data_IF_382675075141
#
_entry.id   IF_382675075141
#
_cell.length_a   1.000
_cell.length_b   1.000
_cell.length_c   1.000
_cell.angle_alpha   90.00
_cell.angle_beta   90.00
_cell.angle_gamma   90.00
#
_symmetry.space_group_name_H-M   'P 1'
#
loop_
_entity.id
_entity.type
_entity.pdbx_description
1 polymer ?
#
# COMPACT_ATOMS: atom_id res chain seq x y z
N UNK A 1 36.38 -7.22 -29.78
CA UNK A 1 36.28 -7.26 -30.97
C UNK A 1 37.30 -6.29 -31.84
N UNK A 2 38.40 -6.38 -31.64
CA UNK A 2 39.71 -5.63 -32.15
C UNK A 2 40.75 -6.99 -32.73
N UNK A 3 40.45 -8.09 -32.96
CA UNK A 3 41.14 -8.63 -34.14
C UNK A 3 40.63 -8.42 -35.27
N UNK A 4 42.22 -8.18 -35.90
CA UNK A 4 42.51 -8.59 -37.47
C UNK A 4 41.82 -9.52 -38.61
N UNK A 5 41.12 -10.58 -37.68
CA UNK A 5 40.66 -12.21 -38.46
C UNK A 5 39.14 -11.24 -38.39
N UNK A 6 38.66 -11.53 -39.83
CA UNK A 6 36.84 -10.86 -39.91
C UNK A 6 36.53 -12.58 -39.54
N UNK A 7 37.08 -13.51 -39.28
CA UNK A 7 35.64 -14.25 -38.90
C UNK A 7 35.64 -14.47 -37.37
N UNK A 8 36.79 -14.16 -36.37
CA UNK A 8 36.71 -14.10 -35.19
C UNK A 8 35.72 -12.73 -34.70
N UNK A 9 35.87 -11.73 -35.32
CA UNK A 9 35.40 -10.70 -35.35
C UNK A 9 33.64 -10.87 -35.51
N UNK A 10 33.12 -11.34 -36.64
CA UNK A 10 32.15 -12.24 -36.59
C UNK A 10 31.27 -13.17 -35.68
N UNK A 11 32.86 -13.98 -35.28
CA UNK A 11 32.20 -14.76 -33.92
C UNK A 11 31.57 -14.28 -32.53
N UNK A 12 32.55 -13.45 -32.51
CA UNK A 12 32.32 -12.11 -31.09
C UNK A 12 31.25 -11.52 -31.17
N UNK A 13 31.31 -10.58 -32.23
CA UNK A 13 29.21 -9.83 -32.49
C UNK A 13 28.24 -10.88 -32.25
N UNK A 14 28.13 -11.94 -32.77
CA UNK A 14 27.10 -13.34 -32.73
C UNK A 14 27.00 -13.68 -31.67
N UNK A 15 27.81 -14.16 -30.63
CA UNK A 15 28.26 -14.01 -29.34
C UNK A 15 27.79 -12.94 -28.15
N UNK A 16 27.96 -11.93 -28.80
CA UNK A 16 27.58 -10.32 -28.07
C UNK A 16 25.93 -10.13 -28.00
N UNK A 17 25.24 -10.55 -29.48
CA UNK A 17 23.90 -10.63 -29.25
C UNK A 17 23.39 -11.34 -28.65
N UNK A 18 23.90 -12.61 -28.58
CA UNK A 18 22.89 -14.18 -28.29
C UNK A 18 23.28 -13.65 -26.71
N UNK A 19 24.58 -13.18 -25.88
CA UNK A 19 24.16 -12.72 -24.39
C UNK A 19 23.78 -11.40 -24.46
N UNK A 20 23.60 -10.33 -24.97
CA UNK A 20 22.67 -9.23 -24.81
C UNK A 20 20.90 -9.32 -25.00
N UNK A 21 20.66 -10.21 -25.65
CA UNK A 21 19.39 -11.05 -25.83
C UNK A 21 18.79 -11.97 -24.42
N UNK A 22 19.81 -12.73 -24.19
CA UNK A 22 19.48 -13.20 -22.72
C UNK A 22 19.34 -12.20 -21.62
N UNK A 23 20.39 -11.24 -21.67
CA UNK A 23 20.47 -10.34 -20.50
C UNK A 23 18.98 -9.29 -20.51
N UNK A 24 18.77 -9.07 -21.98
CA UNK A 24 17.54 -8.18 -21.87
C UNK A 24 16.10 -9.14 -21.67
N UNK A 25 15.85 -10.39 -21.99
CA UNK A 25 14.78 -11.27 -21.19
C UNK A 25 15.08 -11.16 -19.52
N UNK A 26 16.29 -11.59 -19.30
CA UNK A 26 16.17 -11.48 -17.65
C UNK A 26 16.02 -10.16 -16.95
N UNK A 27 16.43 -9.45 -17.67
CA UNK A 27 16.08 -8.15 -17.60
C UNK A 27 14.97 -7.58 -16.87
N UNK A 28 13.84 -8.30 -17.77
CA UNK A 28 12.59 -8.20 -18.28
C UNK A 28 11.68 -8.67 -17.02
N UNK A 29 12.48 -10.19 -16.88
CA UNK A 29 11.82 -10.91 -15.62
C UNK A 29 12.43 -10.33 -13.92
N UNK A 30 13.10 -9.51 -14.14
CA UNK A 30 13.56 -8.65 -13.12
C UNK A 30 12.79 -7.28 -12.55
N UNK A 31 12.45 -6.88 -13.96
CA UNK A 31 11.14 -5.94 -13.94
C UNK A 31 9.73 -6.51 -13.53
N UNK A 32 9.12 -7.64 -13.91
CA UNK A 32 8.42 -8.18 -13.26
C UNK A 32 8.38 -8.46 -11.94
N UNK A 33 9.62 -8.84 -11.28
CA UNK A 33 9.76 -9.43 -10.09
C UNK A 33 9.81 -8.07 -8.87
N UNK A 34 10.13 -7.04 -9.26
CA UNK A 34 10.34 -5.80 -9.06
C UNK A 34 9.03 -5.26 -8.47
N UNK A 35 8.45 -4.97 -10.09
CA UNK A 35 6.83 -4.58 -10.40
C UNK A 35 5.99 -5.83 -9.28
N UNK A 36 6.19 -6.72 -9.08
CA UNK A 36 5.26 -7.55 -7.92
C UNK A 36 5.84 -7.17 -6.55
N UNK A 37 6.73 -6.87 -6.19
CA UNK A 37 7.12 -6.05 -4.75
C UNK A 37 6.78 -4.88 -4.81
N UNK A 38 7.10 -4.16 -5.59
CA UNK A 38 5.80 -2.83 -5.28
C UNK A 38 4.33 -2.67 -5.54
N UNK A 39 4.09 -3.91 -6.29
CA UNK A 39 2.41 -4.02 -6.56
C UNK A 39 1.85 -4.81 -4.84
N UNK A 40 2.95 -5.16 -3.70
CA UNK A 40 2.21 -5.76 -2.71
C UNK A 40 2.60 -4.62 -1.98
N UNK A 41 3.53 -3.62 -2.30
CA UNK A 41 3.57 -2.32 -1.10
C UNK A 41 2.25 -1.90 -1.12
N UNK A 42 1.92 -1.82 -2.59
CA UNK A 42 0.81 -0.63 -3.13
C UNK A 42 -0.61 -1.32 -2.93
N UNK A 43 -0.48 -2.67 -2.89
CA UNK A 43 -1.83 -3.39 -2.38
C UNK A 43 -1.97 -2.87 -0.32
N UNK A 44 -1.17 -2.95 -0.16
CA UNK A 44 -1.02 -2.85 1.63
C UNK A 44 -1.27 -1.55 2.02
N UNK A 45 -0.65 -1.00 1.47
CA UNK A 45 -1.36 0.80 1.37
C UNK A 45 -2.78 1.19 0.96
N UNK A 46 -3.00 0.47 0.03
CA UNK A 46 -4.43 0.37 -0.83
C UNK A 46 -5.98 0.01 -0.37
N UNK A 47 -5.44 -1.44 0.49
CA UNK A 47 -6.69 -2.48 0.76
C UNK A 47 -6.94 -1.51 2.00
N UNK A 48 -6.59 -0.89 2.81
CA UNK A 48 -7.14 0.44 3.87
C UNK A 48 -7.88 0.83 3.49
N UNK A 49 -7.68 1.73 2.85
CA UNK A 49 -8.36 3.25 1.72
C UNK A 49 -9.61 2.50 1.05
N UNK A 50 -9.30 0.76 0.56
CA UNK A 50 -10.45 0.10 -0.15
C UNK A 50 -11.74 0.00 0.74
N UNK A 51 -11.38 -0.34 2.12
CA UNK A 51 -12.58 -0.43 3.15
C UNK A 51 -13.03 0.20 3.14
N UNK A 52 -12.29 1.85 3.90
CA UNK A 52 -13.13 2.71 4.65
C UNK A 52 -13.63 3.69 3.40
N UNK A 53 -13.28 3.18 1.82
CA UNK A 53 -14.13 4.11 0.94
C UNK A 53 -15.06 3.26 0.57
N UNK A 54 -14.93 1.86 0.46
CA UNK A 54 -15.74 0.95 -0.17
C UNK A 54 -17.07 0.13 1.10
N UNK A 55 -16.95 1.22 2.13
CA UNK A 55 -17.84 0.63 3.16
C UNK A 55 -18.41 1.96 3.52
N UNK A 56 -17.89 3.24 3.60
CA UNK A 56 -18.66 4.76 4.59
C UNK A 56 -18.41 5.33 3.19
N UNK A 57 -18.12 5.22 2.31
CA UNK A 57 -18.02 5.98 0.96
C UNK A 57 -17.51 7.40 1.21
N UNK A 58 -16.65 7.05 2.13
CA UNK A 58 -15.93 8.52 2.95
C UNK A 58 -14.42 8.90 1.67
N UNK A 59 -13.72 9.50 1.22
CA UNK A 59 -12.20 10.13 1.25
C UNK A 59 -11.85 10.18 2.01
N UNK A 60 -10.87 9.80 2.23
CA UNK A 60 -9.99 9.52 3.44
C UNK A 60 -8.28 9.95 2.93
N UNK A 61 -8.11 11.62 2.66
CA UNK A 61 -7.27 11.96 2.86
C UNK A 61 -5.89 11.70 3.65
N UNK A 62 -6.46 11.81 4.76
CA UNK A 62 -5.29 11.47 6.34
C UNK A 62 -4.64 9.93 6.44
N UNK A 63 -5.36 8.78 5.24
CA UNK A 63 -5.15 7.78 5.08
C UNK A 63 -3.83 7.54 4.88
N UNK A 64 -2.81 8.38 4.06
CA UNK A 64 -1.34 8.23 3.60
C UNK A 64 -0.67 8.32 5.13
N UNK A 65 -1.14 9.43 5.94
CA UNK A 65 -0.46 9.57 7.59
C UNK A 65 -0.68 8.39 8.38
N UNK A 66 -1.54 7.51 8.05
CA UNK A 66 -1.43 5.97 8.52
C UNK A 66 -0.46 5.20 8.53
N UNK A 67 -0.28 5.13 7.38
CA UNK A 67 1.53 4.65 6.92
C UNK A 67 2.54 5.10 7.54
N UNK A 68 2.20 6.42 7.31
CA UNK A 68 3.54 7.50 8.05
C UNK A 68 3.58 6.85 9.89
N UNK A 69 2.46 6.68 10.22
CA UNK A 69 2.40 6.50 11.25
C UNK A 69 2.76 5.04 12.34
N UNK A 70 2.26 4.54 11.39
CA UNK A 70 3.25 2.80 11.21
C UNK A 70 4.81 2.57 11.22
N UNK A 71 5.24 3.69 10.23
CA UNK A 71 6.54 3.79 10.26
C UNK A 71 7.42 4.39 10.90
N UNK A 72 6.66 5.07 11.41
CA UNK A 72 7.41 5.88 12.88
C UNK A 72 7.50 5.04 14.03
N UNK A 73 6.44 3.82 14.51
CA UNK A 73 6.13 3.28 15.48
C UNK A 73 7.00 2.00 15.15
N UNK A 74 7.27 1.72 14.14
CA UNK A 74 8.31 0.70 13.72
C UNK A 74 9.52 1.54 14.25
N UNK A 75 10.17 2.74 14.16
CA UNK A 75 11.19 3.41 14.30
C UNK A 75 11.22 2.99 15.41
N UNK A 76 10.59 3.62 16.40
CA UNK A 76 10.26 3.77 18.08
C UNK A 76 10.69 2.44 18.41
N UNK A 77 9.57 1.24 18.27
CA UNK A 77 9.82 0.02 18.28
C UNK A 77 11.15 -0.26 18.46
N UNK A 78 12.28 -0.16 17.41
CA UNK A 78 13.44 -0.65 16.91
C UNK A 78 14.10 -0.28 18.10
N UNK A 79 14.30 1.67 18.25
CA UNK A 79 14.96 2.14 18.98
C UNK A 79 14.70 1.51 20.90
N UNK A 80 13.54 1.14 20.77
CA UNK A 80 13.44 0.60 22.58
C UNK A 80 13.81 -0.75 21.86
N UNK A 81 13.74 -1.55 20.97
CA UNK A 81 14.94 -2.89 21.14
C UNK A 81 16.16 -2.48 21.47
N UNK A 82 17.22 -1.30 20.84
CA UNK A 82 18.30 -1.08 20.92
C UNK A 82 18.82 -0.55 21.80
N UNK A 83 17.76 -0.10 22.79
CA UNK A 83 18.09 0.40 24.05
C UNK A 83 18.10 -0.55 25.73
N UNK A 84 17.30 -1.34 25.15
CA UNK A 84 16.71 -2.22 26.24
C UNK A 84 16.56 -3.90 26.01
N UNK A 85 17.10 -4.33 25.01
CA UNK A 85 16.98 -5.80 24.18
C UNK A 85 17.72 -6.01 23.20
N UNK A 86 18.80 -5.51 22.57
CA UNK A 86 19.62 -5.44 21.59
C UNK A 86 19.93 -7.00 21.03
N UNK A 87 19.84 -7.91 22.12
CA UNK A 87 20.20 -9.30 21.47
C UNK A 87 18.82 -9.85 21.14
N UNK A 88 17.78 -9.46 21.29
CA UNK A 88 16.51 -9.71 20.43
C UNK A 88 15.85 -8.56 19.43
N UNK A 89 16.70 -7.93 19.06
CA UNK A 89 16.56 -6.80 17.58
C UNK A 89 15.70 -6.82 17.11
N UNK A 90 16.02 -8.68 15.95
CA UNK A 90 15.45 -9.01 15.52
C UNK A 90 13.68 -9.84 15.35
N UNK A 91 13.53 -9.83 16.99
CA UNK A 91 11.71 -9.86 16.96
C UNK A 91 10.85 -8.41 17.34
N UNK A 92 12.05 -7.33 16.79
CA UNK A 92 11.52 -6.21 16.86
C UNK A 92 10.16 -5.78 15.94
N UNK A 93 10.47 -6.07 14.59
CA UNK A 93 9.97 -6.12 13.61
C UNK A 93 8.53 -7.00 13.66
N UNK A 94 8.13 -8.07 14.65
CA UNK A 94 7.20 -8.63 14.86
C UNK A 94 6.52 -8.32 15.96
N UNK A 95 6.79 -7.58 16.75
CA UNK A 95 6.48 -6.47 17.81
C UNK A 95 5.53 -5.19 16.82
N UNK A 96 6.15 -4.89 16.16
CA UNK A 96 5.58 -3.20 15.46
C UNK A 96 4.87 -3.77 14.67
N UNK A 97 4.87 -5.20 14.07
CA UNK A 97 3.01 -4.89 13.38
C UNK A 97 2.01 -4.99 14.36
N UNK A 98 1.21 -5.68 15.47
CA UNK A 98 0.44 -5.31 15.69
C UNK A 98 0.46 -4.06 16.42
N UNK A 99 1.75 -3.36 17.18
CA UNK A 99 1.88 -2.36 17.57
C UNK A 99 1.63 -0.56 16.54
N UNK A 100 1.71 -1.29 15.61
CA UNK A 100 1.35 -0.40 14.40
C UNK A 100 0.02 0.13 14.05
N UNK A 101 -0.85 -1.60 14.09
CA UNK A 101 -1.99 -1.52 13.55
C UNK A 101 -2.91 -0.72 14.81
N UNK A 102 -2.33 -1.00 15.92
CA UNK A 102 -2.85 -0.66 17.53
C UNK A 102 -3.06 1.04 17.02
N UNK A 103 -1.85 1.63 17.40
CA UNK A 103 -1.46 2.90 17.11
C UNK A 103 -2.31 3.70 15.70
N UNK A 104 -2.25 3.48 14.54
CA UNK A 104 -2.82 3.60 13.35
C UNK A 104 -5.07 3.39 13.18
N UNK A 105 -4.52 2.54 14.11
CA UNK A 105 -6.25 1.84 14.16
C UNK A 105 -6.51 3.14 14.75
N UNK A 106 -6.40 3.32 16.66
CA UNK A 106 -6.88 4.36 17.94
C UNK A 106 -6.67 5.51 17.11
N UNK A 107 -5.39 6.08 16.24
CA UNK A 107 -5.88 7.37 15.73
C UNK A 107 -7.05 7.70 14.44
N UNK A 108 -7.33 6.49 13.89
CA UNK A 108 -8.17 6.44 13.05
C UNK A 108 -9.46 6.70 13.42
N UNK A 109 -9.58 5.41 14.43
CA UNK A 109 -10.77 5.49 15.41
C UNK A 109 -11.23 7.00 16.41
N UNK A 110 -9.86 7.89 16.59
CA UNK A 110 -10.35 9.17 17.01
C UNK A 110 -10.38 9.97 15.84
N UNK A 111 -10.47 9.85 14.83
CA UNK A 111 -10.34 10.44 13.59
C UNK A 111 -11.89 10.80 13.26
N UNK A 112 -12.38 9.40 12.88
CA UNK A 112 -13.79 9.37 12.46
C UNK A 112 -14.97 9.71 13.79
N UNK A 113 -14.54 9.29 15.10
CA UNK A 113 -14.91 9.61 15.99
C UNK A 113 -14.87 11.50 16.35
N UNK A 114 -14.15 12.20 16.10
CA UNK A 114 -13.76 13.51 16.15
C UNK A 114 -14.48 14.24 15.09
N UNK A 115 -13.97 13.83 14.28
CA UNK A 115 -14.44 14.94 12.51
C UNK A 115 -15.42 13.77 11.70
N UNK A 116 -14.69 12.93 11.27
CA UNK A 116 -16.11 12.27 10.00
C UNK A 116 -17.30 11.80 10.81
N UNK A 117 -18.02 11.36 11.45
CA UNK A 117 -19.08 10.84 11.93
C UNK A 117 -20.07 12.11 11.87
N UNK A 118 -19.41 13.40 11.75
CA UNK A 118 -20.35 14.57 11.28
C UNK A 118 -20.12 14.94 10.04
N UNK A 119 -19.74 14.53 8.98
CA UNK A 119 -19.28 15.14 8.04
C UNK A 119 -19.68 14.37 7.06
N UNK A 120 -20.64 12.49 7.56
CA UNK A 120 -21.65 11.68 6.65
C UNK A 120 -22.36 12.53 5.47
N UNK A 121 -22.49 11.93 4.11
CA UNK A 121 -23.02 12.32 3.37
C UNK A 121 -22.41 13.91 2.36
N UNK A 122 -21.49 14.38 2.79
CA UNK A 122 -20.68 15.67 2.64
C UNK A 122 -19.35 15.16 2.00
N UNK A 123 -19.01 14.95 0.84
CA UNK A 123 -17.63 14.09 0.31
C UNK A 123 -16.64 15.33 0.41
N UNK A 124 -16.99 16.44 -0.12
CA UNK A 124 -16.24 17.63 -0.31
C UNK A 124 -15.66 18.24 1.03
N UNK A 125 -16.66 18.27 1.95
CA UNK A 125 -15.75 18.64 3.19
C UNK A 125 -15.11 17.56 3.87
N UNK A 126 -15.79 16.46 4.10
CA UNK A 126 -14.78 15.41 4.85
C UNK A 126 -13.71 15.30 3.64
N UNK A 127 -13.00 15.16 2.41
CA UNK A 127 -11.91 15.79 1.65
C UNK A 127 -10.98 16.55 2.30
N UNK A 128 -11.77 17.68 2.39
CA UNK A 128 -10.97 19.26 3.29
C UNK A 128 -10.71 18.71 4.50
N UNK A 129 -11.78 17.92 5.07
CA UNK A 129 -11.46 18.09 6.68
C UNK A 129 -10.19 16.68 7.33
N UNK A 130 -10.45 15.59 5.78
CA UNK A 130 -9.03 14.75 6.04
C UNK A 130 -7.49 15.09 5.39
N UNK A 131 -7.69 16.08 4.72
CA UNK A 131 -6.58 16.95 4.11
C UNK A 131 -5.75 17.62 5.22
N UNK A 132 -6.85 18.34 6.07
CA UNK A 132 -6.44 19.37 7.29
C UNK A 132 -5.90 18.96 8.43
N UNK A 133 -6.24 16.94 8.81
CA UNK A 133 -6.18 16.79 9.67
C UNK A 133 -4.68 15.60 9.17
N UNK A 134 -4.52 15.37 8.04
CA UNK A 134 -3.22 15.01 7.32
C UNK A 134 -1.60 15.82 7.72
N UNK A 135 -2.53 17.11 7.58
CA UNK A 135 -1.40 18.43 7.79
C UNK A 135 -0.69 18.68 9.07
N UNK A 136 -1.63 18.20 9.66
CA UNK A 136 -1.54 18.46 11.51
C UNK A 136 -1.06 17.02 12.06
N UNK A 137 -1.12 15.73 11.47
CA UNK A 137 -0.28 14.71 11.74
C UNK A 137 0.95 15.09 10.98
N UNK A 138 0.89 15.45 10.27
CA UNK A 138 2.93 15.47 9.60
C UNK A 138 3.20 16.45 10.47
N UNK A 139 2.84 17.61 10.75
CA UNK A 139 3.90 18.43 11.79
C UNK A 139 3.88 18.06 13.10
N UNK A 140 2.37 17.19 13.92
CA UNK A 140 2.80 16.90 15.06
C UNK A 140 4.43 15.71 15.25
N UNK A 141 4.49 15.07 13.96
CA UNK A 141 5.27 14.17 13.92
C UNK A 141 6.76 14.89 13.30
N UNK A 142 6.72 15.78 12.55
CA UNK A 142 7.85 16.65 12.51
C UNK A 142 8.73 17.70 13.89
N UNK A 143 7.45 17.61 14.59
CA UNK A 143 7.77 18.11 15.99
C UNK A 143 8.21 17.47 17.01
N UNK A 144 7.96 15.91 16.88
CA UNK A 144 8.30 15.00 18.09
C UNK A 144 9.29 14.38 17.36
N UNK A 145 10.00 14.21 15.80
CA UNK A 145 10.80 12.75 15.65
C UNK A 145 12.10 14.45 14.80
N UNK A 146 11.46 15.32 14.51
CA UNK A 146 12.54 16.61 13.56
C UNK A 146 12.03 15.77 11.91
N UNK A 147 12.62 16.81 10.98
CA UNK A 147 12.08 16.85 9.66
C UNK A 147 12.88 15.94 9.18
N UNK A 148 14.13 15.26 9.49
CA UNK A 148 15.07 14.29 8.92
C UNK A 148 14.31 13.04 8.65
N UNK A 149 14.85 12.07 7.98
CA UNK A 149 14.66 11.24 7.66
C UNK A 149 15.06 10.48 8.55
N UNK A 150 14.28 9.10 9.13
CA UNK A 150 15.02 8.51 10.20
C UNK A 150 15.02 6.75 9.75
N UNK A 151 16.25 6.37 10.09
CA UNK A 151 16.57 4.61 9.94
C UNK A 151 15.95 3.45 9.95
N UNK A 152 15.38 2.92 9.48
CA UNK A 152 14.49 1.34 10.19
C UNK A 152 15.66 0.46 9.52
N UNK A 153 16.73 -0.35 10.26
CA UNK A 153 16.68 -1.28 10.27
C UNK A 153 16.42 -2.67 10.00
N UNK A 154 16.64 -3.60 8.21
CA UNK A 154 16.23 -4.70 8.52
C UNK A 154 16.61 -6.06 9.14
N UNK A 155 16.03 -6.49 9.93
CA UNK A 155 16.54 -7.91 10.59
C UNK A 155 17.36 -8.80 9.72
N UNK A 156 17.88 -9.44 11.00
CA UNK A 156 19.02 -10.38 10.12
C UNK A 156 18.27 -11.37 8.88
N UNK A 157 17.04 -11.80 9.34
CA UNK A 157 16.70 -13.07 8.44
C UNK A 157 16.07 -12.12 7.16
N UNK A 158 16.22 -10.99 6.96
CA UNK A 158 15.11 -10.26 5.70
C UNK A 158 16.72 -9.59 4.94
N UNK A 159 17.93 -9.68 5.67
CA UNK A 159 19.25 -9.58 4.95
C UNK A 159 20.03 -10.22 3.88
N UNK A 160 20.40 -9.83 2.71
CA UNK A 160 20.87 -10.93 1.87
C UNK A 160 20.05 -10.43 0.62
N UNK A 161 20.02 -11.68 -0.53
CA UNK A 161 19.60 -12.41 -1.24
C UNK A 161 20.44 -13.72 -2.04
N UNK A 162 19.29 -14.47 -2.73
CA UNK A 162 19.79 -15.41 -3.68
C UNK A 162 19.53 -15.11 -5.73
N UNK A 163 20.82 -15.62 -6.38
CA UNK A 163 20.52 -15.57 -7.67
C UNK A 163 19.38 -16.60 -8.17
N UNK A 164 17.78 -16.61 -8.44
CA UNK A 164 18.15 -18.09 -9.74
C UNK A 164 17.75 -17.52 -10.79
N UNK A 165 18.41 -18.46 -11.69
CA UNK A 165 18.38 -18.21 -13.34
C UNK A 165 18.51 -17.17 -13.69
N UNK A 166 19.44 -16.27 -13.13
CA UNK A 166 20.38 -15.21 -13.28
C UNK A 166 19.41 -13.90 -13.01
N UNK A 167 18.40 -14.37 -11.77
CA UNK A 167 17.51 -13.13 -11.17
C UNK A 167 17.76 -12.53 -9.62
N UNK A 168 18.29 -11.47 -9.66
CA UNK A 168 18.61 -11.25 -8.40
C UNK A 168 17.54 -10.86 -7.47
N UNK A 169 17.47 -12.22 -6.63
CA UNK A 169 16.39 -12.01 -5.42
C UNK A 169 16.84 -12.09 -4.09
N UNK A 170 16.24 -10.56 -3.79
CA UNK A 170 16.42 -10.10 -2.30
C UNK A 170 15.12 -10.86 -1.27
N UNK A 171 16.43 -11.49 -0.27
CA UNK A 171 15.01 -11.72 0.85
C UNK A 171 14.04 -10.39 1.05
N UNK A 172 14.63 -9.46 1.65
CA UNK A 172 13.39 -8.05 2.05
C UNK A 172 12.07 -8.51 1.20
N UNK A 173 12.47 -8.31 -0.27
CA UNK A 173 11.45 -8.46 -1.49
C UNK A 173 10.21 -9.47 -1.04
N UNK A 174 10.93 -10.84 -1.22
CA UNK A 174 10.40 -12.41 -0.81
C UNK A 174 9.20 -11.98 0.41
N UNK A 175 10.03 -11.40 2.00
CA UNK A 175 9.35 -11.42 2.76
C UNK A 175 7.76 -10.31 2.67
N UNK A 176 8.14 -9.49 2.03
CA UNK A 176 7.02 -8.54 1.81
C UNK A 176 6.18 -8.55 0.98
N UNK A 177 6.06 -9.57 0.17
CA UNK A 177 5.19 -10.23 -1.10
C UNK A 177 4.59 -10.84 -0.43
N UNK A 178 5.27 -12.31 0.81
CA UNK A 178 4.53 -13.13 1.51
C UNK A 178 4.10 -12.58 2.79
N UNK A 179 4.40 -11.49 3.03
CA UNK A 179 3.69 -10.51 4.44
C UNK A 179 2.47 -10.04 3.62
N UNK A 180 2.48 -9.31 2.79
CA UNK A 180 1.42 -9.08 2.00
C UNK A 180 -0.19 -10.23 1.56
N UNK A 181 0.35 -11.12 1.31
CA UNK A 181 -0.15 -12.72 0.84
C UNK A 181 -1.03 -12.64 2.58
N UNK A 182 -0.45 -13.01 3.43
CA UNK A 182 -0.85 -13.36 4.84
C UNK A 182 -1.65 -12.15 5.34
N UNK A 183 -1.17 -10.67 5.21
CA UNK A 183 -2.31 -9.47 5.68
C UNK A 183 -3.57 -9.45 5.06
N UNK A 184 -3.58 -9.84 3.54
CA UNK A 184 -4.87 -9.95 2.47
C UNK A 184 -5.81 -10.90 2.95
N UNK A 185 -5.33 -12.25 3.06
CA UNK A 185 -5.82 -13.25 3.36
C UNK A 185 -6.83 -13.02 5.29
N UNK A 186 -5.93 -12.53 5.81
CA UNK A 186 -6.72 -12.56 7.40
C UNK A 186 -7.40 -11.48 7.52
N UNK A 187 -7.41 -10.27 6.34
CA UNK A 187 -8.18 -9.18 6.36
C UNK A 187 -9.83 -10.15 5.27
N UNK A 188 -9.16 -10.94 4.73
CA UNK A 188 -10.50 -11.87 3.59
C UNK A 188 -11.14 -12.51 4.83
N UNK A 189 -10.45 -13.22 6.08
CA UNK A 189 -10.84 -13.80 6.73
C UNK A 189 -11.88 -12.53 7.51
N UNK A 190 -11.24 -11.72 7.93
CA UNK A 190 -12.00 -10.56 9.09
C UNK A 190 -13.23 -10.56 8.62
N UNK A 191 -13.24 -10.25 7.57
CA UNK A 191 -14.16 -9.20 6.65
C UNK A 191 -15.67 -10.55 6.00
N UNK A 192 -15.08 -11.93 5.92
CA UNK A 192 -15.70 -12.79 5.62
C UNK A 192 -16.44 -13.92 6.75
N UNK A 193 -15.44 -14.14 7.56
CA UNK A 193 -15.89 -14.65 9.26
C UNK A 193 -16.17 -14.28 10.37
N UNK A 194 -15.85 -13.17 9.80
CA UNK A 194 -16.89 -12.30 11.29
C UNK A 194 -17.91 -11.80 11.27
N UNK A 195 -18.61 -11.20 12.47
CA UNK A 195 -19.85 -10.32 12.33
C UNK A 195 -19.08 -8.89 12.24
N UNK A 196 -18.74 -8.95 12.72
CA UNK A 196 -17.99 -7.20 12.01
C UNK A 196 -18.20 -6.93 10.28
N UNK A 197 -17.36 -8.01 9.80
CA UNK A 197 -17.56 -8.29 7.88
C UNK A 197 -19.09 -8.05 7.95
N UNK A 198 -19.72 -8.98 8.42
CA UNK A 198 -21.44 -9.16 8.10
C UNK A 198 -21.97 -7.62 8.28
N UNK A 199 -21.79 -6.96 9.34
CA UNK A 199 -22.42 -5.83 9.72
C UNK A 199 -21.72 -4.29 8.59
N UNK A 200 -20.70 -4.21 8.28
CA UNK A 200 -19.82 -3.66 7.17
C UNK A 200 -20.63 -3.98 5.96
N UNK A 201 -20.82 -5.17 5.73
CA UNK A 201 -21.67 -5.47 4.52
C UNK A 201 -23.46 -4.79 4.27
N UNK A 202 -23.97 -5.29 5.16
CA UNK A 202 -25.06 -4.81 5.63
C UNK A 202 -25.20 -3.15 5.66
N UNK A 203 -24.28 -2.62 6.04
CA UNK A 203 -24.47 -0.73 6.22
C UNK A 203 -23.71 -0.45 4.84
N UNK A 204 -22.95 -1.27 4.32
CA UNK A 204 -23.02 -1.07 2.89
C UNK A 204 -23.88 -1.07 1.70
N UNK A 205 -25.09 -2.04 2.26
CA UNK A 205 -25.99 -2.31 0.80
C UNK A 205 -26.81 -1.30 1.46
N UNK A 206 -27.60 -1.20 2.49
CA UNK A 206 -28.81 -0.31 2.85
C UNK A 206 -28.26 0.47 4.04
N UNK A 207 -27.34 1.59 4.46
CA UNK A 207 -27.52 1.99 6.36
C UNK A 207 -28.89 1.78 7.01
N UNK A 208 -29.93 2.86 6.19
CA UNK A 208 -31.39 3.14 7.41
C UNK A 208 -31.61 1.73 7.66
N UNK A 209 -32.04 0.60 6.37
CA UNK A 209 -32.50 -0.79 7.17
C UNK A 209 -31.85 -1.36 8.46
N UNK A 210 -30.20 -1.70 7.85
CA UNK A 210 -29.33 -1.68 8.96
C UNK A 210 -29.85 -1.31 10.05
N UNK A 211 -29.96 -0.16 10.09
CA UNK A 211 -29.88 0.76 11.58
C UNK A 211 -31.47 0.08 12.09
N UNK A 212 -32.34 0.19 11.50
CA UNK A 212 -33.76 -0.58 11.91
C UNK A 212 -33.86 -2.22 12.43
N UNK A 213 -32.80 -2.87 11.72
CA UNK A 213 -32.01 -4.34 11.82
C UNK A 213 -31.52 -4.25 13.42
N UNK A 214 -31.39 -3.05 14.16
CA UNK A 214 -30.33 -3.06 15.69
C UNK A 214 -28.92 -2.91 15.34
N UNK A 215 -28.31 -3.39 14.47
CA UNK A 215 -27.09 -2.56 13.97
C UNK A 215 -26.90 -1.06 14.40
N UNK A 216 -26.03 -1.46 14.95
CA UNK A 216 -25.17 0.54 15.78
C UNK A 216 -24.50 0.75 14.38
N UNK A 217 -24.77 1.49 13.45
CA UNK A 217 -23.73 2.34 12.30
C UNK A 217 -22.58 2.46 12.79
N UNK A 218 -22.83 3.56 13.36
CA UNK A 218 -21.35 4.21 13.97
C UNK A 218 -20.44 3.66 15.00
N UNK A 219 -20.95 2.63 15.30
CA UNK A 219 -20.22 1.64 15.99
C UNK A 219 -19.13 0.78 14.78
N UNK A 220 -20.26 0.64 13.70
CA UNK A 220 -19.42 -0.14 12.40
C UNK A 220 -18.36 0.66 11.72
N UNK A 221 -18.77 1.78 11.86
CA UNK A 221 -18.39 3.24 10.54
C UNK A 221 -16.92 3.56 11.86
N UNK A 222 -16.94 3.27 12.78
CA UNK A 222 -15.73 3.64 13.70
C UNK A 222 -14.82 2.71 13.41
N UNK A 223 -15.58 0.90 13.78
CA UNK A 223 -14.33 -0.15 13.86
C UNK A 223 -13.89 -0.54 11.99
N UNK A 224 -14.71 -0.01 11.20
CA UNK A 224 -14.05 0.34 9.77
C UNK A 224 -12.70 0.85 9.33
N UNK A 225 -13.26 2.31 10.10
CA UNK A 225 -12.27 3.17 9.88
C UNK A 225 -10.87 2.94 10.63
N UNK A 226 -11.18 2.53 11.81
CA UNK A 226 -9.87 1.81 12.72
C UNK A 226 -9.12 0.49 12.04
N UNK A 227 -10.05 -0.39 11.97
CA UNK A 227 -9.54 -1.35 10.71
C UNK A 227 -8.66 -0.75 9.44
N UNK A 228 -9.19 -0.33 8.86
CA UNK A 228 -8.43 0.23 7.70
C UNK A 228 -7.34 0.74 7.65
N UNK A 229 -7.08 2.17 8.69
CA UNK A 229 -6.28 2.48 9.40
C UNK A 229 -5.47 2.03 9.94
N UNK A 230 -5.60 1.13 10.87
CA UNK A 230 -4.28 0.02 11.12
C UNK A 230 -3.74 -1.04 10.16
N UNK A 231 -4.80 -1.44 9.50
CA UNK A 231 -4.41 -1.59 8.18
C UNK A 231 -2.78 -0.94 7.28
N UNK A 232 -3.17 0.13 6.99
CA UNK A 232 -2.19 1.36 6.62
C UNK A 232 -1.19 1.22 7.62
N UNK A 233 -1.45 1.55 8.97
CA UNK A 233 -0.44 1.31 9.70
C UNK A 233 0.54 0.37 9.38
N UNK A 234 0.50 -0.93 9.10
CA UNK A 234 0.97 -2.27 8.80
C UNK A 234 1.63 -2.01 7.76
N UNK A 235 1.08 -1.29 6.48
CA UNK A 235 2.02 -1.02 5.40
C UNK A 235 2.97 -0.23 5.50
N UNK A 236 2.87 0.78 6.45
CA UNK A 236 3.96 1.28 6.80
C UNK A 236 5.23 0.61 7.73
N UNK A 237 4.77 -0.25 8.76
CA UNK A 237 5.90 -2.01 8.94
C UNK A 237 6.74 -1.86 7.87
N UNK A 238 6.14 -2.63 6.59
CA UNK A 238 6.36 -3.16 5.75
C UNK A 238 7.34 -1.84 4.61
N UNK A 239 6.85 -0.62 4.48
CA UNK A 239 7.29 0.28 3.81
C UNK A 239 8.98 0.81 4.19
N UNK A 240 8.73 0.86 5.88
CA UNK A 240 9.78 1.32 6.94
C UNK A 240 11.20 0.37 5.96
N UNK A 241 11.08 -0.87 5.56
CA UNK A 241 11.72 -1.95 5.26
C UNK A 241 12.52 -1.79 3.89
N UNK A 242 11.98 -1.13 3.32
CA UNK A 242 12.37 -0.69 1.85
C UNK A 242 12.46 0.61 1.40
N UNK A 243 11.75 1.48 2.12
CA UNK A 243 12.03 3.17 2.03
C UNK A 243 12.20 4.12 3.61
N UNK A 244 12.82 5.56 3.28
CA UNK A 244 13.10 5.81 4.46
C UNK A 244 11.84 6.43 5.07
N UNK A 245 11.91 6.09 6.89
CA UNK A 245 11.06 6.75 7.78
C UNK A 245 11.29 8.20 7.27
N UNK A 246 9.87 9.14 6.80
CA UNK A 246 9.61 10.47 6.90
C UNK A 246 8.77 10.49 7.10
N UNK A 247 8.57 12.35 7.23
CA UNK A 247 7.18 12.95 7.71
C UNK A 247 6.34 12.82 6.66
N UNK A 248 7.35 13.11 5.31
CA UNK A 248 6.25 13.12 3.90
C UNK A 248 5.79 11.36 3.23
N UNK A 249 6.42 10.23 3.91
CA UNK A 249 6.40 9.19 3.31
C UNK A 249 4.81 8.75 3.58
N UNK A 250 3.32 9.46 4.06
CA UNK A 250 2.19 8.53 3.93
C UNK A 250 1.80 9.59 2.49
N UNK A 251 2.24 10.89 1.96
CA UNK A 251 1.77 11.70 0.76
C UNK A 251 2.26 11.14 -0.11
N UNK A 252 3.51 10.36 -0.25
CA UNK A 252 4.33 9.93 -1.59
C UNK A 252 3.51 8.53 -1.79
N UNK A 253 2.54 8.43 -0.83
CA UNK A 253 1.94 6.83 -1.30
C UNK A 253 -0.09 6.71 -1.52
N UNK A 254 -0.38 8.10 -1.09
CA UNK A 254 -1.73 8.06 -0.90
C UNK A 254 -2.29 8.22 -2.52
N UNK A 255 -1.68 9.26 -2.94
CA UNK A 255 -2.18 9.09 -4.70
C UNK A 255 -2.04 7.85 -5.35
N UNK A 256 -1.09 6.70 -5.29
CA UNK A 256 -0.82 5.47 -5.62
C UNK A 256 -1.82 4.56 -4.87
N UNK A 257 -2.37 4.93 -3.65
CA UNK A 257 -3.12 4.28 -3.36
C UNK A 257 -4.26 4.22 -3.27
N UNK A 258 -4.65 5.33 -3.42
CA UNK A 258 -5.90 6.24 -4.81
C UNK A 258 -6.34 5.71 -5.87
N UNK A 259 -5.63 5.54 -6.82
CA UNK A 259 -5.06 5.12 -7.80
C UNK A 259 -5.58 3.47 -8.08
N UNK A 260 -4.80 2.96 -7.08
CA UNK A 260 -4.79 1.10 -6.83
C UNK A 260 -6.67 1.01 -6.67
N UNK A 261 -7.23 1.73 -6.22
CA UNK A 261 -8.35 1.32 -5.25
C UNK A 261 -9.38 2.25 -6.14
N UNK A 262 -9.12 2.92 -7.03
CA UNK A 262 -10.11 3.08 -8.09
C UNK A 262 -10.45 2.72 -9.27
N UNK A 263 -9.58 2.39 -9.96
CA UNK A 263 -8.81 1.29 -11.46
C UNK A 263 -8.95 -0.31 -10.22
N UNK A 264 -9.22 -0.64 -9.85
CA UNK A 264 -9.42 -1.90 -9.18
C UNK A 264 -10.78 -2.32 -9.24
N UNK A 265 -11.43 -0.87 -8.86
CA UNK A 265 -13.12 -0.86 -8.48
C UNK A 265 -13.13 -0.71 -6.80
N UNK A 266 -14.11 0.44 -6.55
CA UNK A 266 -14.38 0.69 -4.88
C UNK A 266 -14.96 -0.15 -3.95
N UNK A 267 -14.15 -0.75 -2.96
CA UNK A 267 -15.10 -1.51 -1.99
C UNK A 267 -14.68 -3.34 -2.94
N UNK A 268 -14.42 -3.54 -3.64
CA UNK A 268 -13.67 -4.86 -4.51
C UNK A 268 -12.35 -5.43 -3.95
N UNK A 269 -12.13 -6.15 -3.26
CA UNK A 269 -10.66 -6.48 -2.58
C UNK A 269 -10.06 -6.98 -3.70
N UNK A 270 -10.35 -8.42 -4.20
CA UNK A 270 -9.96 -8.82 -5.37
C UNK A 270 -9.51 -7.92 -6.74
N UNK A 271 -10.17 -6.86 -6.53
CA UNK A 271 -10.45 -5.61 -7.63
C UNK A 271 -8.73 -4.77 -7.44
N UNK A 272 -8.84 -4.39 -6.29
CA UNK A 272 -7.76 -3.94 -5.36
C UNK A 272 -6.18 -4.75 -5.61
N UNK A 273 -6.43 -5.98 -5.43
CA UNK A 273 -5.62 -6.61 -5.69
C UNK A 273 -5.01 -7.04 -6.94
N UNK A 274 -5.85 -6.92 -7.96
CA UNK A 274 -5.07 -7.13 -9.11
C UNK A 274 -4.63 -6.07 -9.70
N UNK A 275 -5.61 -4.67 -9.39
CA UNK A 275 -5.03 -3.19 -9.56
C UNK A 275 -3.59 -3.04 -9.23
N UNK A 276 -3.31 -3.54 -7.96
CA UNK A 276 -2.19 -2.95 -7.33
C UNK A 276 -0.81 -3.38 -7.81
N UNK A 277 -0.93 -5.02 -8.25
CA UNK A 277 -0.05 -6.07 -8.76
C UNK A 277 0.29 -5.39 -10.85
N UNK A 278 -0.82 -5.12 -11.03
CA UNK A 278 -0.95 -4.54 -12.28
C UNK A 278 -0.31 -3.36 -12.49
N UNK A 279 -0.46 -2.01 -11.77
CA UNK A 279 0.05 -0.68 -11.63
C UNK A 279 1.42 -0.89 -11.07
N UNK A 280 1.82 -1.75 -10.20
CA UNK A 280 3.59 -2.20 -9.73
C UNK A 280 3.94 -2.72 -10.68
N UNK A 281 4.04 -3.61 -11.57
CA UNK A 281 4.20 -3.92 -12.96
C UNK A 281 4.30 -3.12 -14.19
N UNK A 282 3.54 -2.33 -13.90
CA UNK A 282 3.11 -1.72 -15.00
C UNK A 282 4.34 -0.24 -15.14
N UNK A 283 4.53 0.14 -13.65
CA UNK A 283 5.32 1.30 -12.72
C UNK A 283 6.70 0.74 -13.46
N UNK A 284 7.37 -0.80 -13.23
CA UNK A 284 8.27 -0.62 -13.18
C UNK A 284 8.77 -1.26 -14.54
N UNK A 285 8.03 -1.19 -15.23
CA UNK A 285 8.44 -1.66 -17.08
C UNK A 285 8.17 0.00 -18.05
N UNK A 286 7.78 0.86 -17.13
CA UNK A 286 8.08 2.51 -17.88
C UNK A 286 9.63 2.68 -17.43
N UNK A 287 9.53 2.65 -15.84
CA UNK A 287 10.16 3.34 -15.17
C UNK A 287 11.63 3.61 -15.93
N UNK A 288 12.69 2.30 -16.80
CA UNK A 288 13.43 2.38 -17.27
C UNK A 288 13.49 3.09 -18.96
N UNK A 289 12.69 3.27 -19.42
CA UNK A 289 12.22 4.31 -19.94
C UNK A 289 11.73 6.04 -20.08
N UNK A 290 11.01 5.96 -18.80
CA UNK A 290 10.81 7.41 -18.91
C UNK A 290 11.26 7.88 -17.56
N UNK A 291 11.73 7.26 -16.59
CA UNK A 291 12.37 7.30 -15.37
C UNK A 291 11.17 7.70 -14.58
N UNK A 292 11.47 7.43 -13.19
CA UNK A 292 10.27 7.06 -12.08
C UNK A 292 9.49 8.33 -12.54
N UNK A 293 9.52 9.52 -12.09
CA UNK A 293 8.67 10.46 -12.03
C UNK A 293 7.48 9.80 -13.35
N UNK A 294 8.34 10.39 -14.59
CA UNK A 294 7.07 10.31 -15.67
C UNK A 294 6.79 9.30 -15.71
N UNK A 295 7.24 7.72 -15.39
CA UNK A 295 6.54 6.54 -14.93
C UNK A 295 5.20 6.85 -14.70
N UNK A 296 4.98 7.23 -13.28
CA UNK A 296 4.09 7.81 -12.25
C UNK A 296 3.17 8.18 -12.92
N UNK A 297 3.50 9.59 -13.92
CA UNK A 297 2.28 10.43 -14.49
C UNK A 297 1.66 9.96 -15.65
N UNK A 298 2.82 9.12 -16.07
CA UNK A 298 1.98 8.20 -17.72
C UNK A 298 0.89 7.37 -16.88
N UNK A 299 1.15 6.41 -15.60
CA UNK A 299 0.26 5.84 -14.96
C UNK A 299 -0.81 6.28 -14.74
N UNK A 300 -0.83 7.57 -13.98
CA UNK A 300 -2.09 8.34 -13.79
C UNK A 300 -3.14 8.45 -14.65
N UNK A 301 -2.18 9.67 -16.04
CA UNK A 301 -2.76 9.47 -17.71
C UNK A 301 -3.67 8.48 -17.54
N UNK A 302 -3.34 7.59 -17.93
CA UNK A 302 -3.81 6.44 -18.24
C UNK A 302 -4.78 5.90 -17.31
N UNK A 303 -5.13 5.95 -16.25
CA UNK A 303 -5.81 4.56 -15.15
C UNK A 303 -7.11 6.17 -15.18
N UNK A 304 -6.82 7.68 -15.61
CA UNK A 304 -7.62 8.81 -15.88
C UNK A 304 -8.88 8.23 -16.88
N UNK A 305 -7.95 8.35 -18.26
CA UNK A 305 -8.52 7.69 -19.28
C UNK A 305 -9.19 6.43 -19.27
N UNK A 306 -9.16 5.27 -18.86
CA UNK A 306 -9.33 4.40 -18.18
C UNK A 306 -10.64 4.40 -17.51
N UNK A 307 -10.71 5.41 -16.19
CA UNK A 307 -11.75 5.87 -15.90
C UNK A 307 -12.80 6.32 -16.19
N UNK A 308 -12.26 7.65 -17.47
CA UNK A 308 -13.32 8.04 -18.48
C UNK A 308 -14.45 6.87 -19.25
N UNK A 309 -13.78 5.82 -19.31
CA UNK A 309 -14.36 4.73 -20.45
C UNK A 309 -14.86 3.93 -19.22
N UNK A 310 -14.50 3.53 -18.37
CA UNK A 310 -14.90 2.70 -17.37
C UNK A 310 -15.62 3.36 -15.72
N UNK A 311 -15.94 4.11 -15.73
CA UNK A 311 -16.32 5.17 -14.37
C UNK A 311 -15.91 3.77 -13.39
N UNK A 312 -16.91 2.94 -13.02
CA UNK A 312 -16.97 1.40 -11.83
C UNK A 312 -15.67 0.67 -11.62
N UNK A 313 -14.49 0.98 -12.54
CA UNK A 313 -13.13 0.46 -12.32
C UNK A 313 -13.36 -1.07 -13.13
N UNK A 314 -12.49 -1.65 -12.87
CA UNK A 314 -11.71 -2.99 -13.60
C UNK A 314 -13.27 -4.34 -12.95
N UNK A 315 -13.74 -4.13 -11.72
CA UNK A 315 -14.40 -4.93 -11.34
C UNK A 315 -15.52 -4.49 -10.20
N UNK A 316 -16.66 -3.92 -10.93
CA UNK A 316 -17.33 -3.34 -10.49
C UNK A 316 -18.39 -3.74 -9.45
N UNK A 317 -18.84 -3.66 -8.09
CA UNK A 317 -19.37 -4.42 -7.57
C UNK A 317 -21.34 -4.10 -7.80
N UNK A 318 -21.40 -5.90 -8.21
CA UNK A 318 -23.20 -5.58 -8.82
C UNK A 318 -23.73 -5.56 -7.20
N UNK A 319 -24.99 -4.33 -7.41
CA UNK A 319 -26.05 -4.40 -6.96
C UNK A 319 -25.75 -3.43 -5.28
N UNK A 320 -24.45 -2.06 -6.08
CA UNK A 320 -24.76 -0.65 -5.65
C UNK A 320 -25.81 0.37 -6.64
N UNK A 321 -27.39 0.53 -5.95
CA UNK A 321 -27.77 1.48 -6.70
C UNK A 321 -26.99 2.82 -6.54
N UNK A 322 -26.39 3.10 -8.13
CA UNK A 322 -25.83 4.47 -7.90
C UNK A 322 -26.36 5.55 -8.52
N UNK A 323 -26.81 6.37 -7.13
CA UNK A 323 -27.40 7.58 -7.36
C UNK A 323 -26.86 8.21 -8.11
N UNK A 324 -27.44 8.36 -9.39
CA UNK A 324 -26.87 9.16 -10.45
C UNK A 324 -27.19 11.00 -9.82
#
# INVERSE_FOLDING_TARGET
VQSDAPEVRTAAQSAIETIEGRLAVIAQFQNVWYGLSLGSVLLLAAIGLAITFGVMGVINMAHGEMVMLGAYTTFVIQELFRAFAPGMFDLSLLVAIPAAFLVAGAVGVAIERGVIQFLYGRPLETLLATWGISLILQQAVRTIFGPTNQDVSAPSYMQGGFEFLGLAITYNRLWIIVFTLVVFLALLAVLKLTSLGLQMRAVTQNRRMAASMGIRTGYVDAMTFGLGSGVAGIAGVALSQIDNVSPNLGQNYIIDSFLVVVFGGVGNLWGTLISALSLGVMNKFLEPYAGAVLAKILILVLVILFIQKRPRGLFALKGRAVEA
#
